data_IF_206787024063
#
_entry.id   IF_206787024063
#
_cell.length_a   1.000
_cell.length_b   1.000
_cell.length_c   1.000
_cell.angle_alpha   90.00
_cell.angle_beta   90.00
_cell.angle_gamma   90.00
#
_symmetry.space_group_name_H-M   'P 1'
#
loop_
_entity.id
_entity.type
_entity.pdbx_description
1 polymer ?
#
# COMPACT_ATOMS: atom_id res chain seq x y z
N UNK A 1 16.62 -12.38 2.60
CA UNK A 1 16.04 -12.93 3.54
C UNK A 1 14.87 -13.21 3.38
N UNK A 2 14.16 -14.17 4.03
CA UNK A 2 12.88 -15.10 3.85
C UNK A 2 12.26 -14.84 5.43
N UNK A 3 10.74 -14.68 5.20
CA UNK A 3 10.08 -13.50 6.72
C UNK A 3 8.84 -14.48 6.64
N UNK A 4 8.73 -14.76 7.85
CA UNK A 4 7.04 -15.31 8.38
C UNK A 4 6.28 -13.86 7.93
N UNK A 5 4.87 -14.19 8.09
CA UNK A 5 4.32 -13.14 8.21
C UNK A 5 3.97 -11.87 9.63
N UNK A 6 4.49 -13.13 10.61
CA UNK A 6 4.72 -12.28 11.85
C UNK A 6 6.36 -11.99 12.26
N UNK A 7 6.93 -11.73 11.12
CA UNK A 7 8.74 -11.23 11.44
C UNK A 7 9.29 -12.04 12.22
N UNK A 8 9.49 -13.36 11.78
CA UNK A 8 10.74 -14.50 11.92
C UNK A 8 11.13 -14.70 10.64
N UNK A 9 12.71 -14.39 10.82
CA UNK A 9 13.27 -15.12 9.75
C UNK A 9 13.75 -16.52 9.62
N UNK A 10 12.70 -16.74 8.42
CA UNK A 10 13.36 -18.52 8.36
C UNK A 10 14.61 -18.43 7.20
N UNK A 11 15.27 -17.85 6.87
CA UNK A 11 16.15 -18.07 6.39
C UNK A 11 16.69 -16.53 5.75
N UNK A 12 17.91 -16.22 5.85
CA UNK A 12 19.02 -15.44 5.53
C UNK A 12 20.18 -15.65 4.47
N UNK A 13 19.67 -15.88 3.15
CA UNK A 13 20.90 -16.09 2.24
C UNK A 13 21.62 -15.66 1.53
N UNK A 14 22.87 -15.25 1.50
CA UNK A 14 23.97 -14.43 1.25
C UNK A 14 24.91 -14.53 2.01
N UNK A 15 25.87 -13.12 1.44
CA UNK A 15 25.34 -12.16 0.98
C UNK A 15 25.75 -12.65 -0.27
N UNK A 16 25.51 -11.98 -1.42
CA UNK A 16 25.67 -12.30 -3.43
C UNK A 16 26.53 -11.08 -3.66
N UNK A 17 27.78 -11.24 -4.46
CA UNK A 17 28.11 -10.28 -5.14
C UNK A 17 27.22 -9.42 -6.18
N UNK A 18 27.15 -8.20 -5.86
CA UNK A 18 26.52 -7.45 -6.78
C UNK A 18 27.53 -7.08 -8.04
N UNK A 19 26.97 -8.23 -9.15
CA UNK A 19 27.56 -7.76 -10.48
C UNK A 19 26.53 -7.87 -10.96
N UNK A 20 26.59 -7.58 -12.35
CA UNK A 20 25.62 -7.65 -13.57
C UNK A 20 25.08 -8.62 -13.82
N UNK A 21 25.42 -10.12 -13.58
CA UNK A 21 24.92 -11.27 -13.60
C UNK A 21 24.16 -11.64 -12.51
N UNK A 22 23.77 -11.40 -11.53
CA UNK A 22 23.45 -11.56 -10.15
C UNK A 22 22.10 -10.13 -10.23
N UNK A 23 21.10 -10.39 -10.86
CA UNK A 23 20.17 -9.41 -10.75
C UNK A 23 19.27 -10.86 -9.18
N UNK A 24 18.45 -10.00 -8.44
CA UNK A 24 17.37 -10.52 -7.66
C UNK A 24 16.62 -11.61 -7.79
N UNK A 25 16.48 -11.62 -9.07
CA UNK A 25 15.10 -12.46 -9.57
C UNK A 25 16.32 -13.73 -9.73
N UNK A 26 17.17 -13.34 -10.80
CA UNK A 26 18.40 -14.30 -10.72
C UNK A 26 18.85 -15.56 -9.44
N UNK A 27 19.56 -14.65 -8.64
CA UNK A 27 19.64 -14.93 -7.10
C UNK A 27 18.77 -16.05 -6.89
N UNK A 28 17.44 -15.61 -6.70
CA UNK A 28 15.96 -15.86 -6.06
C UNK A 28 15.88 -17.63 -7.00
N UNK A 29 16.01 -17.41 -8.52
CA UNK A 29 15.74 -18.89 -8.71
C UNK A 29 16.83 -19.35 -8.46
N UNK A 30 18.19 -19.24 -8.40
CA UNK A 30 19.39 -20.34 -8.23
C UNK A 30 18.81 -20.97 -6.75
N UNK A 31 18.38 -19.85 -5.55
CA UNK A 31 18.04 -20.45 -4.52
C UNK A 31 17.18 -21.48 -4.35
N UNK A 32 15.96 -21.58 -5.32
CA UNK A 32 15.08 -22.43 -5.39
C UNK A 32 14.82 -23.45 -6.03
N UNK A 33 15.68 -23.80 -7.33
CA UNK A 33 16.21 -24.37 -7.69
C UNK A 33 17.03 -25.52 -7.14
N UNK A 34 18.19 -24.52 -6.59
CA UNK A 34 18.78 -25.42 -5.53
C UNK A 34 18.28 -26.01 -4.09
N UNK A 35 16.88 -25.80 -4.20
CA UNK A 35 16.89 -26.04 -2.28
C UNK A 35 17.76 -25.70 -1.32
N UNK A 36 18.15 -24.17 -1.55
CA UNK A 36 19.29 -24.05 -0.27
C UNK A 36 18.98 -23.34 0.48
N UNK A 37 19.72 -23.87 1.79
CA UNK A 37 19.01 -23.73 3.09
C UNK A 37 17.38 -24.72 3.33
N UNK A 38 17.22 -25.45 2.70
CA UNK A 38 16.08 -26.29 2.30
C UNK A 38 14.84 -25.61 2.62
N UNK A 39 15.02 -24.40 1.92
CA UNK A 39 13.33 -23.60 1.91
C UNK A 39 12.08 -24.36 2.09
N UNK A 40 12.09 -25.16 0.84
CA UNK A 40 11.18 -25.58 0.12
C UNK A 40 10.83 -26.87 0.76
N UNK A 41 11.77 -27.31 1.78
CA UNK A 41 11.40 -28.37 2.59
C UNK A 41 10.96 -27.35 3.93
N UNK A 42 10.49 -26.59 3.99
CA UNK A 42 10.00 -25.87 5.42
C UNK A 42 8.41 -25.37 5.19
N UNK A 43 8.53 -25.34 3.21
CA UNK A 43 7.44 -24.65 3.05
C UNK A 43 5.78 -25.78 3.07
N UNK A 44 4.89 -25.52 3.69
CA UNK A 44 3.84 -26.08 3.82
C UNK A 44 2.73 -26.20 2.40
N UNK A 45 1.89 -27.26 2.41
CA UNK A 45 0.50 -26.99 1.39
C UNK A 45 0.01 -25.86 1.64
N UNK A 46 -0.54 -24.92 0.62
CA UNK A 46 -1.25 -23.69 0.94
C UNK A 46 -0.63 -22.62 1.31
N UNK A 47 0.82 -22.38 1.43
CA UNK A 47 1.88 -21.37 2.19
C UNK A 47 1.78 -20.57 0.80
N UNK A 48 1.72 -19.21 0.83
CA UNK A 48 1.70 -18.68 0.15
C UNK A 48 2.95 -17.30 0.07
N UNK A 49 3.93 -17.11 -1.05
CA UNK A 49 5.18 -16.70 -1.18
C UNK A 49 4.62 -15.30 -1.88
N UNK A 50 4.82 -14.29 -1.10
CA UNK A 50 4.61 -12.83 -1.32
C UNK A 50 5.92 -12.01 -1.48
N UNK A 51 5.98 -11.87 -2.78
CA UNK A 51 7.80 -11.09 -3.36
C UNK A 51 6.90 -9.86 -4.00
N UNK A 52 8.38 -9.33 -3.42
CA UNK A 52 8.82 -7.51 -4.46
C UNK A 52 8.45 -7.78 -6.01
N UNK A 53 8.31 -7.04 -7.16
CA UNK A 53 8.21 -6.89 -8.20
C UNK A 53 9.51 -6.85 -8.76
N UNK A 54 10.70 -6.90 -7.94
CA UNK A 54 12.01 -6.98 -8.48
C UNK A 54 12.38 -8.76 -8.72
N UNK A 55 11.30 -9.25 -8.27
CA UNK A 55 11.19 -11.00 -8.23
C UNK A 55 10.23 -11.40 -9.47
N UNK A 56 9.80 -10.38 -10.70
CA UNK A 56 9.03 -10.46 -11.62
C UNK A 56 9.73 -12.00 -12.22
N UNK A 57 10.77 -12.12 -13.02
CA UNK A 57 11.03 -13.06 -13.63
C UNK A 57 11.60 -14.27 -12.96
N UNK A 58 11.51 -14.37 -11.61
CA UNK A 58 11.40 -15.83 -10.75
C UNK A 58 10.19 -16.32 -10.59
N UNK A 59 9.44 -15.43 -10.58
CA UNK A 59 8.04 -15.76 -10.18
C UNK A 59 7.35 -17.33 -11.38
N UNK A 60 7.71 -17.27 -12.35
CA UNK A 60 7.19 -18.38 -12.64
C UNK A 60 7.92 -19.75 -11.82
N UNK A 61 8.65 -19.71 -11.44
CA UNK A 61 9.76 -20.91 -10.88
C UNK A 61 8.98 -20.83 -9.91
N UNK A 62 8.89 -19.89 -8.94
CA UNK A 62 7.97 -20.14 -7.59
C UNK A 62 6.86 -20.73 -7.83
N UNK A 63 6.18 -20.43 -8.49
CA UNK A 63 4.58 -21.13 -9.03
C UNK A 63 5.14 -22.68 -9.29
N UNK A 64 5.71 -22.65 -10.32
CA UNK A 64 6.21 -24.53 -10.67
C UNK A 64 6.82 -25.32 -9.22
N UNK A 65 7.40 -24.27 -8.22
CA UNK A 65 8.10 -25.56 -6.89
C UNK A 65 7.14 -24.96 -5.63
N UNK A 66 5.79 -24.53 -5.53
CA UNK A 66 5.69 -23.79 -4.51
C UNK A 66 3.89 -23.53 -4.83
N UNK A 67 3.65 -23.65 -6.11
CA UNK A 67 2.11 -23.37 -6.19
C UNK A 67 1.61 -22.33 -6.04
N UNK A 68 2.00 -21.51 -5.11
CA UNK A 68 1.27 -19.91 -4.60
C UNK A 68 2.15 -18.88 -4.73
N UNK A 69 2.64 -18.25 -5.30
CA UNK A 69 3.49 -17.14 -5.35
C UNK A 69 2.61 -15.35 -5.89
N UNK A 70 2.57 -14.76 -5.37
CA UNK A 70 2.12 -13.39 -5.32
C UNK A 70 2.88 -11.85 -5.16
N UNK A 71 2.64 -11.56 -6.31
CA UNK A 71 3.24 -10.14 -6.63
C UNK A 71 2.57 -9.01 -6.47
N UNK A 72 2.94 -7.74 -6.51
CA UNK A 72 1.95 -6.14 -7.01
C UNK A 72 2.13 -6.10 -8.62
N UNK A 73 0.78 -5.93 -9.01
CA UNK A 73 0.40 -5.85 -10.53
C UNK A 73 1.40 -4.97 -11.10
N UNK A 74 1.19 -5.17 -12.68
CA UNK A 74 1.90 -3.92 -13.32
C UNK A 74 1.69 -3.48 -14.69
N UNK A 75 1.38 -1.94 -14.11
CA UNK A 75 0.34 -1.04 -15.35
C UNK A 75 0.64 -1.97 -17.03
N UNK A 76 1.75 -2.19 -17.52
CA UNK A 76 1.97 -2.90 -18.64
C UNK A 76 1.75 -1.34 -19.66
N UNK A 77 1.94 -0.61 -19.67
CA UNK A 77 1.85 0.61 -20.47
C UNK A 77 0.43 1.26 -20.31
N UNK A 78 -0.67 0.66 -19.40
CA UNK A 78 -1.69 1.57 -19.13
C UNK A 78 -1.76 2.64 -18.08
N UNK A 79 -2.51 3.57 -18.04
CA UNK A 79 -1.92 4.50 -16.97
C UNK A 79 -2.64 4.23 -15.48
N UNK A 80 -3.34 3.14 -15.31
CA UNK A 80 -3.99 2.81 -14.29
C UNK A 80 -4.45 1.29 -14.22
N UNK A 81 -4.12 0.95 -12.79
CA UNK A 81 -4.11 -0.45 -12.38
C UNK A 81 -6.04 -0.56 -12.57
N UNK A 82 -6.87 -1.68 -12.98
CA UNK A 82 -8.10 -2.45 -12.29
C UNK A 82 -8.18 -2.34 -10.86
N UNK A 83 -9.59 -2.34 -11.24
CA UNK A 83 -10.24 -2.21 -9.64
C UNK A 83 -9.30 -3.64 -8.59
N UNK A 84 -9.65 -4.77 -9.44
CA UNK A 84 -9.04 -6.55 -8.88
C UNK A 84 -7.36 -5.99 -8.57
N UNK A 85 -6.92 -5.83 -9.75
CA UNK A 85 -5.04 -5.79 -9.57
C UNK A 85 -4.47 -4.53 -8.42
N UNK A 86 -5.63 -3.83 -8.65
CA UNK A 86 -5.14 -2.14 -7.42
C UNK A 86 -5.82 -2.61 -6.07
N UNK A 87 -6.34 -3.69 -6.05
CA UNK A 87 -6.65 -4.46 -4.82
C UNK A 87 -6.25 -5.42 -4.07
N UNK A 88 -5.66 -6.41 -5.44
CA UNK A 88 -4.71 -7.36 -4.89
C UNK A 88 -3.40 -6.90 -4.70
N UNK A 89 -3.12 -6.03 -5.22
CA UNK A 89 -1.67 -5.48 -4.48
C UNK A 89 -1.60 -4.71 -3.63
N UNK A 90 -2.90 -4.22 -3.07
CA UNK A 90 -2.93 -3.55 -1.73
C UNK A 90 -2.77 -4.48 -0.92
N UNK A 91 -3.27 -6.00 -0.88
CA UNK A 91 -3.20 -6.39 0.19
C UNK A 91 -2.01 -7.53 0.15
N UNK A 92 -0.99 -7.43 -1.23
CA UNK A 92 0.29 -7.70 -1.03
C UNK A 92 1.21 -6.52 -0.45
N UNK A 93 0.88 -5.34 -0.45
CA UNK A 93 1.28 -4.51 0.04
C UNK A 93 1.03 -3.96 1.26
N UNK A 94 0.25 -4.37 1.77
CA UNK A 94 -0.55 -4.12 3.36
C UNK A 94 0.52 -5.69 4.09
N UNK A 95 0.99 -6.79 3.22
CA UNK A 95 1.55 -7.80 4.05
C UNK A 95 3.04 -7.08 3.83
N UNK A 96 3.52 -7.01 3.39
CA UNK A 96 5.11 -6.56 2.80
C UNK A 96 5.79 -5.93 3.73
N UNK A 97 5.20 -4.85 4.68
CA UNK A 97 5.46 -3.76 5.47
C UNK A 97 6.25 -5.09 6.48
N UNK A 98 6.41 -6.53 7.10
CA UNK A 98 6.91 -7.02 8.09
C UNK A 98 8.19 -7.13 7.15
N UNK A 99 8.47 -7.40 6.09
CA UNK A 99 9.70 -7.62 5.21
C UNK A 99 10.69 -6.02 5.97
N UNK A 100 10.19 -5.56 5.42
CA UNK A 100 10.82 -4.14 5.64
C UNK A 100 10.95 -3.95 7.28
N UNK A 101 10.18 -3.95 8.36
CA UNK A 101 10.48 -4.20 9.58
C UNK A 101 11.86 -4.81 10.28
N UNK A 102 11.60 -5.86 9.65
CA UNK A 102 12.77 -7.10 9.83
C UNK A 102 13.87 -6.62 9.33
N UNK A 103 14.51 -6.43 8.12
CA UNK A 103 15.20 -5.52 7.56
C UNK A 103 16.32 -4.12 8.14
N UNK A 104 14.67 -3.77 8.66
CA UNK A 104 15.09 -2.61 9.94
C UNK A 104 15.78 -2.72 10.96
N UNK A 105 15.50 -4.30 11.43
CA UNK A 105 16.05 -4.76 12.77
C UNK A 105 17.44 -4.97 12.77
N UNK A 106 17.64 -5.93 11.55
CA UNK A 106 19.14 -6.04 11.07
C UNK A 106 19.99 -5.08 10.92
N UNK A 107 19.56 -3.92 10.39
CA UNK A 107 20.42 -2.67 10.23
C UNK A 107 20.27 -1.62 11.42
N UNK A 108 20.02 -2.23 12.50
CA UNK A 108 20.19 -1.80 13.60
C UNK A 108 21.65 -2.30 14.47
N UNK A 109 22.10 -3.70 13.59
CA UNK A 109 23.31 -4.02 14.27
C UNK A 109 24.71 -3.33 13.49
N UNK A 110 25.16 -2.13 14.49
CA UNK A 110 26.32 -1.43 14.00
C UNK A 110 26.82 -1.94 13.09
N UNK A 111 27.54 -3.59 13.45
CA UNK A 111 28.42 -4.28 11.87
C UNK A 111 28.15 -3.74 10.87
N UNK A 112 26.82 -4.19 10.40
CA UNK A 112 25.85 -4.21 9.25
C UNK A 112 25.97 -2.69 8.59
N UNK A 113 25.84 -1.91 9.75
CA UNK A 113 25.19 -0.15 9.51
C UNK A 113 26.75 0.66 9.26
N UNK A 114 27.65 -0.38 9.17
CA UNK A 114 29.08 0.59 8.99
C UNK A 114 29.99 -0.73 7.65
N UNK A 115 31.21 -0.10 7.06
CA UNK A 115 32.11 -0.50 6.39
C UNK A 115 32.76 -1.63 6.79
N UNK A 116 32.60 -2.90 6.14
CA UNK A 116 32.96 -3.92 6.83
C UNK A 116 34.58 -4.49 6.08
N UNK A 117 35.37 -4.71 6.87
CA UNK A 117 36.74 -5.10 6.04
C UNK A 117 36.85 -5.80 5.49
N UNK A 118 37.54 -6.12 4.08
CA UNK A 118 37.18 -7.30 3.33
C UNK A 118 37.69 -8.58 4.05
N UNK A 119 38.87 -8.31 4.69
CA UNK A 119 39.04 -9.50 5.63
C UNK A 119 38.12 -10.16 6.20
N UNK A 120 36.93 -9.76 6.63
CA UNK A 120 35.55 -10.19 7.59
C UNK A 120 34.92 -10.44 6.68
N UNK A 121 34.85 -10.52 5.27
CA UNK A 121 34.15 -11.31 4.16
C UNK A 121 33.65 -12.43 4.10
N UNK A 122 34.63 -13.07 4.48
CA UNK A 122 34.47 -14.63 4.64
C UNK A 122 33.31 -15.25 5.73
N UNK A 123 33.52 -14.31 6.82
CA UNK A 123 32.78 -14.42 8.15
C UNK A 123 31.04 -13.92 7.74
N UNK A 124 30.70 -13.20 6.88
CA UNK A 124 30.36 -12.14 6.59
C UNK A 124 28.78 -13.01 6.77
N UNK A 125 28.56 -14.47 6.17
CA UNK A 125 27.10 -15.31 5.82
C UNK A 125 26.61 -15.40 7.10
N UNK A 126 28.04 -15.95 8.20
CA UNK A 126 27.85 -16.61 9.49
C UNK A 126 27.39 -15.46 10.46
N UNK A 127 28.08 -14.36 10.36
CA UNK A 127 27.72 -13.21 11.43
C UNK A 127 26.09 -12.53 10.77
N UNK A 128 25.75 -12.62 9.60
CA UNK A 128 24.55 -12.15 9.33
C UNK A 128 23.37 -13.57 9.57
N UNK A 129 23.76 -14.37 9.77
CA UNK A 129 22.52 -15.93 10.08
C UNK A 129 23.65 -15.63 12.09
N UNK A 130 23.92 -15.36 12.36
CA UNK A 130 24.09 -15.18 13.80
C UNK A 130 23.02 -13.84 14.32
N UNK A 131 23.35 -12.92 13.82
CA UNK A 131 22.13 -11.74 13.45
C UNK A 131 21.05 -12.39 13.51
N UNK A 132 20.66 -12.57 12.52
CA UNK A 132 19.41 -13.31 12.30
C UNK A 132 18.66 -14.02 13.55
N UNK A 133 19.66 -15.01 13.65
CA UNK A 133 19.16 -15.59 15.04
C UNK A 133 18.94 -14.83 16.57
N UNK A 134 19.53 -14.02 16.76
CA UNK A 134 19.86 -13.05 17.83
C UNK A 134 18.38 -12.16 17.18
N UNK A 135 18.03 -11.79 16.42
CA UNK A 135 16.82 -11.39 16.23
C UNK A 135 15.52 -11.96 16.93
N UNK A 136 15.43 -13.32 16.26
CA UNK A 136 14.43 -14.00 16.21
C UNK A 136 14.09 -14.72 18.18
N UNK A 137 15.11 -14.97 18.32
CA UNK A 137 15.43 -15.09 19.68
C UNK A 137 15.37 -14.25 20.82
N UNK A 138 15.68 -12.73 20.75
CA UNK A 138 15.86 -11.75 21.65
C UNK A 138 14.71 -10.58 21.50
N UNK A 139 14.24 -10.08 19.79
CA UNK A 139 13.25 -9.65 19.52
C UNK A 139 11.72 -9.83 19.62
N UNK A 140 10.43 -9.42 19.92
CA UNK A 140 9.25 -9.92 20.00
C UNK A 140 8.95 -9.83 18.46
N UNK A 141 7.45 -11.05 18.24
CA UNK A 141 7.60 -10.86 16.91
C UNK A 141 6.83 -9.49 16.79
N UNK A 142 6.90 -9.14 15.24
CA UNK A 142 6.82 -7.96 14.74
C UNK A 142 5.05 -7.24 15.09
N UNK A 143 3.73 -8.30 15.05
CA UNK A 143 2.65 -8.69 14.74
C UNK A 143 2.11 -9.71 15.46
N UNK A 144 1.05 -10.26 16.11
CA UNK A 144 0.29 -10.90 17.09
C UNK A 144 -1.08 -10.96 16.49
N UNK A 145 -1.47 -12.13 16.18
CA UNK A 145 -2.74 -12.08 15.44
C UNK A 145 -3.28 -11.81 16.69
N UNK A 146 -4.42 -10.82 16.53
CA UNK A 146 -6.11 -10.26 17.70
C UNK A 146 -6.72 -11.13 17.23
N UNK A 147 -8.21 -11.46 17.82
CA UNK A 147 -9.46 -11.59 17.69
C UNK A 147 -10.30 -11.47 16.51
N UNK A 148 -9.81 -9.84 16.39
CA UNK A 148 -11.00 -9.05 15.30
C UNK A 148 -9.75 -9.09 13.83
N UNK A 149 -8.70 -9.95 14.00
CA UNK A 149 -8.19 -9.66 12.78
C UNK A 149 -8.39 -10.80 11.67
N UNK A 150 -9.22 -12.13 12.38
CA UNK A 150 -9.74 -12.99 11.19
C UNK A 150 -11.13 -12.35 10.39
N UNK A 151 -12.11 -11.39 11.16
CA UNK A 151 -13.09 -10.69 11.16
C UNK A 151 -12.48 -9.71 10.05
N UNK A 152 -11.24 -9.06 10.18
CA UNK A 152 -11.46 -8.24 9.62
C UNK A 152 -10.66 -8.84 8.35
N UNK A 153 -9.70 -9.85 8.36
CA UNK A 153 -9.26 -10.34 7.12
C UNK A 153 -10.08 -11.61 6.12
N UNK A 154 -11.18 -11.63 6.86
CA UNK A 154 -12.14 -12.06 5.82
C UNK A 154 -13.19 -10.63 5.42
N UNK A 155 -13.18 -9.83 5.51
CA UNK A 155 -14.08 -8.25 5.06
C UNK A 155 -13.25 -8.16 3.80
N UNK A 156 -11.74 -7.88 4.54
CA UNK A 156 -10.77 -7.43 3.17
C UNK A 156 -10.98 -8.54 2.02
N UNK A 157 -10.74 -9.52 2.22
CA UNK A 157 -10.95 -10.87 1.14
C UNK A 157 -12.71 -10.69 0.18
N UNK A 158 -13.55 -10.01 1.01
CA UNK A 158 -14.40 -9.52 0.32
C UNK A 158 -14.53 -8.43 -0.39
N UNK A 159 -13.76 -7.12 0.17
CA UNK A 159 -14.06 -6.03 -0.66
C UNK A 159 -13.13 -6.43 -2.01
N UNK A 160 -11.65 -7.35 -1.87
CA UNK A 160 -10.33 -7.36 -2.65
C UNK A 160 -11.62 -7.83 -3.87
N UNK A 161 -12.72 -8.42 -4.03
CA UNK A 161 -13.28 -9.11 -5.38
C UNK A 161 -14.31 -7.47 -5.96
N UNK A 162 -14.46 -6.68 -5.25
CA UNK A 162 -15.39 -5.73 -5.33
C UNK A 162 -15.05 -4.91 -6.87
N UNK A 163 -15.75 -4.58 -7.38
CA UNK A 163 -15.73 -3.65 -8.61
C UNK A 163 -15.24 -1.78 -7.97
N UNK A 164 -14.97 -1.03 -8.45
CA UNK A 164 -15.08 0.55 -7.66
C UNK A 164 -16.65 1.00 -8.25
N UNK A 165 -17.59 1.31 -7.69
CA UNK A 165 -18.49 2.03 -8.34
C UNK A 165 -18.77 2.86 -8.42
N UNK A 166 -18.23 4.10 -8.38
CA UNK A 166 -17.85 5.17 -8.41
C UNK A 166 -17.09 5.60 -9.54
N UNK A 167 -16.14 4.41 -9.78
CA UNK A 167 -15.74 4.07 -11.52
C UNK A 167 -16.48 4.01 -12.02
N UNK A 168 -17.19 3.06 -12.36
CA UNK A 168 -18.58 2.57 -13.32
C UNK A 168 -19.24 4.16 -12.86
N UNK A 169 -19.94 4.53 -11.99
CA UNK A 169 -20.65 5.73 -11.93
C UNK A 169 -20.93 6.71 -12.74
N UNK A 170 -18.67 7.38 -12.92
CA UNK A 170 -18.27 7.77 -13.74
C UNK A 170 -18.20 7.62 -15.07
N UNK A 171 -18.14 6.78 -15.56
CA UNK A 171 -18.00 6.09 -16.70
C UNK A 171 -19.43 5.69 -17.41
N UNK A 172 -20.36 5.46 -16.69
CA UNK A 172 -21.76 5.72 -17.29
C UNK A 172 -21.94 6.92 -17.34
N UNK A 173 -21.97 7.91 -16.62
CA UNK A 173 -22.39 9.55 -17.07
C UNK A 173 -21.10 10.18 -17.78
N UNK A 174 -20.28 9.34 -18.39
CA UNK A 174 -19.28 10.27 -19.27
C UNK A 174 -18.59 11.66 -18.17
N UNK A 175 -18.22 11.75 -16.52
CA UNK A 175 -18.16 12.31 -15.64
C UNK A 175 -16.48 12.50 -15.52
N UNK A 176 -15.68 11.20 -16.17
CA UNK A 176 -13.99 11.37 -16.52
C UNK A 176 -13.88 12.80 -17.45
N UNK A 177 -14.32 12.69 -18.38
CA UNK A 177 -13.69 13.60 -19.52
C UNK A 177 -14.79 14.80 -19.39
N UNK A 178 -16.02 14.94 -19.39
CA UNK A 178 -17.16 15.91 -19.35
C UNK A 178 -16.17 17.02 -18.63
N UNK A 179 -15.77 17.93 -18.28
CA UNK A 179 -15.65 19.11 -17.20
C UNK A 179 -16.86 19.88 -17.08
N UNK A 180 -17.21 20.24 -18.68
CA UNK A 180 -18.38 21.01 -18.39
C UNK A 180 -19.79 20.77 -17.54
N UNK A 181 -19.54 19.46 -16.93
CA UNK A 181 -20.60 19.19 -15.73
C UNK A 181 -20.17 19.05 -14.34
N UNK A 182 -18.98 19.68 -14.28
CA UNK A 182 -18.22 19.41 -12.70
C UNK A 182 -18.36 21.55 -12.95
N UNK A 183 -19.12 22.13 -11.72
CA UNK A 183 -18.75 23.34 -11.28
C UNK A 183 -17.95 23.66 -9.88
N UNK A 184 -17.21 24.72 -9.71
CA UNK A 184 -16.58 24.98 -8.97
C UNK A 184 -17.64 25.66 -7.47
N UNK A 185 -17.32 25.28 -6.45
CA UNK A 185 -17.45 25.49 -5.05
C UNK A 185 -16.78 26.90 -4.84
N UNK A 186 -17.80 28.06 -4.49
CA UNK A 186 -17.40 29.06 -4.20
C UNK A 186 -16.52 28.82 -2.72
N UNK A 187 -15.59 29.55 -2.37
CA UNK A 187 -14.57 29.47 -1.09
C UNK A 187 -15.40 29.70 0.20
N UNK A 188 -16.51 30.44 -0.18
CA UNK A 188 -17.90 30.77 0.76
C UNK A 188 -18.76 29.70 0.72
N UNK A 189 -19.17 29.05 -0.09
CA UNK A 189 -20.20 27.97 -0.06
C UNK A 189 -19.81 26.67 0.77
N UNK A 190 -20.46 26.31 1.87
CA UNK A 190 -19.97 24.90 2.40
C UNK A 190 -20.54 23.98 1.76
N UNK A 191 -19.71 22.95 1.70
CA UNK A 191 -20.27 21.57 1.73
C UNK A 191 -21.28 21.23 2.17
N UNK A 192 -22.47 21.26 1.98
CA UNK A 192 -23.41 21.20 3.21
C UNK A 192 -23.25 19.43 3.20
N UNK A 193 -23.66 18.61 4.08
CA UNK A 193 -23.59 17.04 4.88
C UNK A 193 -22.04 16.37 3.89
N UNK A 194 -20.80 17.22 4.15
CA UNK A 194 -19.38 16.47 3.54
C UNK A 194 -19.38 15.84 5.53
N UNK A 195 -19.05 14.70 5.33
CA UNK A 195 -18.67 13.94 6.79
C UNK A 195 -17.34 14.68 7.37
N UNK A 196 -17.33 15.43 8.75
CA UNK A 196 -16.64 15.31 9.40
C UNK A 196 -15.82 14.21 10.03
N UNK A 197 -14.83 13.66 9.40
CA UNK A 197 -14.21 12.94 10.41
C UNK A 197 -12.96 13.24 11.26
N UNK A 198 -12.87 12.57 12.89
CA UNK A 198 -11.91 12.96 13.78
C UNK A 198 -10.55 11.84 13.58
N UNK A 199 -9.79 12.79 14.14
CA UNK A 199 -8.40 11.66 14.13
C UNK A 199 -8.59 10.11 14.82
N UNK A 200 -9.19 9.89 15.39
CA UNK A 200 -9.72 8.90 16.22
C UNK A 200 -10.28 7.96 14.80
N UNK A 201 -11.57 8.46 14.67
CA UNK A 201 -12.13 7.75 13.24
C UNK A 201 -10.77 7.91 12.16
N UNK A 202 -9.76 8.22 11.86
CA UNK A 202 -8.98 7.86 11.17
C UNK A 202 -7.88 6.83 11.45
N UNK A 203 -7.47 6.70 12.57
CA UNK A 203 -6.53 6.09 13.41
C UNK A 203 -7.23 4.64 13.88
N UNK A 204 -8.29 4.60 14.36
CA UNK A 204 -8.90 2.96 14.56
C UNK A 204 -9.28 2.52 13.18
N UNK A 205 -9.34 3.14 11.85
CA UNK A 205 -9.67 2.28 11.12
C UNK A 205 -7.79 2.10 10.22
N UNK A 206 -6.84 2.70 10.30
CA UNK A 206 -5.75 2.75 10.17
C UNK A 206 -4.84 1.53 11.17
N UNK A 207 -5.05 1.16 12.41
CA UNK A 207 -4.76 0.30 13.20
C UNK A 207 -5.57 -0.73 14.35
N UNK A 208 -6.53 -0.62 14.11
CA UNK A 208 -7.25 -1.88 14.44
C UNK A 208 -7.72 -1.27 15.48
N UNK A 209 -8.12 -0.12 16.25
CA UNK A 209 -8.67 -0.08 17.51
C UNK A 209 -10.12 -0.47 17.61
N UNK A 210 -11.08 -1.19 18.58
CA UNK A 210 -12.36 -1.49 18.52
C UNK A 210 -13.25 -0.08 18.95
N UNK A 211 -14.19 0.19 18.62
CA UNK A 211 -15.27 0.52 19.21
C UNK A 211 -16.25 0.84 18.34
N UNK A 212 -16.60 1.30 16.95
CA UNK A 212 -17.50 1.37 16.49
C UNK A 212 -16.90 1.27 14.39
N UNK A 213 -16.43 0.25 14.25
CA UNK A 213 -15.83 0.21 12.70
C UNK A 213 -17.33 0.06 11.68
N UNK A 214 -17.10 0.98 11.21
CA UNK A 214 -18.62 0.90 10.22
C UNK A 214 -17.55 0.09 8.92
N UNK A 215 -18.46 -0.11 8.03
CA UNK A 215 -17.81 -0.86 6.97
C UNK A 215 -17.16 -0.13 5.60
N UNK A 216 -17.66 1.03 5.17
CA UNK A 216 -17.61 1.96 4.58
C UNK A 216 -16.15 2.81 4.89
N UNK A 217 -15.59 3.18 6.49
CA UNK A 217 -14.92 3.94 6.80
C UNK A 217 -13.52 2.59 6.84
N UNK A 218 -13.59 1.27 7.06
CA UNK A 218 -12.53 0.19 6.88
C UNK A 218 -12.23 0.56 5.47
N UNK A 219 -12.70 0.82 4.48
CA UNK A 219 -12.89 0.24 3.30
C UNK A 219 -11.74 1.85 2.46
N UNK A 220 -12.27 2.62 3.34
CA UNK A 220 -11.32 4.22 2.94
C UNK A 220 -9.47 4.03 3.44
N UNK A 221 -9.25 3.61 4.66
CA UNK A 221 -8.41 3.98 5.40
C UNK A 221 -6.93 2.93 6.01
N UNK A 222 -7.31 2.01 4.77
CA UNK A 222 -6.31 0.61 5.22
C UNK A 222 -4.99 1.20 4.72
N UNK A 223 -4.28 1.48 6.25
CA UNK A 223 -3.04 1.38 6.50
C UNK A 223 -2.23 3.01 6.88
N UNK A 224 -1.36 3.34 7.08
CA UNK A 224 -1.03 4.58 7.70
C UNK A 224 0.04 5.43 6.84
N UNK A 225 0.40 4.39 5.48
CA UNK A 225 1.50 5.49 4.73
C UNK A 225 0.88 5.98 4.00
N UNK A 226 -0.76 6.22 3.46
CA UNK A 226 -1.23 6.77 2.11
C UNK A 226 -1.68 8.52 3.69
N UNK A 227 -2.04 8.03 4.84
CA UNK A 227 -2.57 9.21 5.69
C UNK A 227 -1.04 10.04 5.78
N UNK A 228 -0.69 9.65 5.51
CA UNK A 228 1.66 10.49 6.33
C UNK A 228 1.61 11.16 4.87
N UNK A 229 1.69 10.56 3.70
CA UNK A 229 1.43 11.12 2.74
C UNK A 229 0.45 12.68 2.26
N UNK A 230 -0.64 12.11 2.28
CA UNK A 230 -1.91 12.55 2.75
C UNK A 230 -1.56 14.50 3.40
N UNK A 231 -0.92 13.95 4.32
CA UNK A 231 -0.72 15.63 4.85
C UNK A 231 0.41 16.16 4.49
N UNK A 232 1.10 15.44 3.64
CA UNK A 232 2.05 16.69 2.72
C UNK A 232 1.42 17.10 1.18
N UNK A 233 0.59 16.57 0.77
CA UNK A 233 -0.58 17.19 -0.44
C UNK A 233 -1.32 18.09 0.63
N UNK A 234 -1.80 18.00 1.45
CA UNK A 234 -2.36 19.07 2.42
C UNK A 234 -1.66 20.19 2.37
N UNK A 235 -0.24 19.81 2.99
CA UNK A 235 0.24 21.04 3.42
C UNK A 235 0.85 21.81 2.43
N UNK A 236 1.36 21.05 1.40
CA UNK A 236 1.69 22.01 -0.20
C UNK A 236 0.62 23.15 -0.38
N UNK A 237 -0.58 22.96 -0.29
CA UNK A 237 -1.55 23.71 -0.53
C UNK A 237 -1.92 24.60 0.62
N UNK A 238 -1.29 24.72 1.72
CA UNK A 238 -1.51 25.48 2.62
C UNK A 238 -0.66 26.72 2.14
N UNK A 239 0.34 26.43 1.77
CA UNK A 239 1.50 27.08 1.52
C UNK A 239 1.40 28.44 0.21
N UNK A 240 0.73 27.64 -0.91
CA UNK A 240 0.31 28.39 -1.88
C UNK A 240 -0.42 29.76 -1.38
N UNK A 241 -0.09 30.78 -1.10
CA UNK A 241 -0.42 32.13 -1.11
C UNK A 241 -2.09 32.18 0.30
N UNK A 242 -1.43 33.00 0.94
CA UNK A 242 -1.46 34.01 2.26
C UNK A 242 -2.20 33.68 3.27
N UNK A 243 -1.59 33.73 4.71
CA UNK A 243 -1.90 33.39 5.91
C UNK A 243 -3.18 33.93 6.34
N UNK A 244 -4.06 33.34 5.75
CA UNK A 244 -5.30 33.64 5.96
C UNK A 244 -5.80 31.88 6.40
N UNK A 245 -5.78 31.16 7.15
CA UNK A 245 -6.55 30.15 7.52
C UNK A 245 -7.55 29.09 6.35
N UNK A 246 -6.92 29.65 5.29
CA UNK A 246 -8.07 28.36 4.02
C UNK A 246 -7.14 27.63 3.40
N UNK A 247 -7.11 25.95 3.37
CA UNK A 247 -6.36 25.39 2.27
C UNK A 247 -6.94 25.51 1.01
N UNK A 248 -6.70 26.15 0.04
CA UNK A 248 -6.56 26.14 -1.31
C UNK A 248 -7.08 24.95 -2.27
N UNK A 249 -8.28 24.54 -1.77
CA UNK A 249 -8.49 22.96 -2.42
C UNK A 249 -9.76 23.73 -3.50
N UNK A 250 -9.52 23.68 -4.68
CA UNK A 250 -10.48 23.67 -5.92
C UNK A 250 -11.12 22.49 -5.56
N UNK A 251 -12.80 22.84 -5.03
CA UNK A 251 -13.33 21.55 -5.16
C UNK A 251 -14.82 21.49 -5.98
N UNK A 252 -14.50 20.64 -6.85
CA UNK A 252 -16.01 21.22 -8.01
C UNK A 252 -17.20 19.93 -7.27
N UNK A 253 -18.58 21.01 -7.53
CA UNK A 253 -19.36 19.87 -7.28
C UNK A 253 -20.09 19.35 -9.01
N UNK A 254 -20.29 17.97 -8.77
CA UNK A 254 -21.32 17.30 -9.84
C UNK A 254 -22.78 17.94 -10.28
N UNK A 255 -22.90 18.31 -11.67
CA UNK A 255 -24.10 19.08 -11.40
C UNK A 255 -25.58 18.27 -11.60
N UNK A 256 -24.87 16.80 -11.93
CA UNK A 256 -25.91 15.85 -12.33
C UNK A 256 -26.01 14.96 -11.49
N UNK A 257 -25.03 14.31 -10.61
CA UNK A 257 -25.17 13.82 -9.31
C UNK A 257 -25.20 14.61 -7.81
N UNK A 258 -26.05 14.55 -7.26
CA UNK A 258 -26.05 14.88 -5.55
C UNK A 258 -24.69 14.65 -4.95
N UNK A 259 -23.95 15.14 -4.08
CA UNK A 259 -23.25 15.25 -2.64
C UNK A 259 -21.55 14.33 -3.49
N UNK A 260 -21.65 14.41 -4.91
CA UNK A 260 -20.38 13.74 -5.79
C UNK A 260 -19.40 14.87 -5.92
N UNK A 261 -18.60 15.16 -5.50
CA UNK A 261 -17.41 16.21 -5.81
C UNK A 261 -15.99 15.55 -5.79
N UNK A 262 -15.20 16.83 -7.13
CA UNK A 262 -14.43 16.13 -7.53
C UNK A 262 -13.01 17.13 -6.97
N UNK A 263 -11.96 16.78 -6.66
CA UNK A 263 -10.60 17.60 -6.38
C UNK A 263 -9.72 17.49 -7.10
N UNK A 264 -9.29 18.52 -7.88
CA UNK A 264 -8.06 18.42 -8.78
C UNK A 264 -6.89 18.43 -7.45
N UNK A 265 -5.93 17.78 -7.70
CA UNK A 265 -5.00 17.60 -7.18
C UNK A 265 -3.34 17.45 -8.07
N UNK A 266 -2.75 18.38 -7.90
CA UNK A 266 -1.24 18.25 -8.81
C UNK A 266 -1.00 16.83 -8.24
N UNK A 267 -0.08 16.29 -9.56
CA UNK A 267 1.65 15.09 -8.26
C UNK A 267 2.60 15.67 -8.15
N UNK A 268 2.60 15.37 -6.82
CA UNK A 268 3.63 15.64 -6.26
C UNK A 268 5.18 15.15 -7.10
N UNK A 269 5.08 13.97 -8.27
CA UNK A 269 5.86 13.74 -8.69
C UNK A 269 5.98 14.56 -10.37
N UNK A 270 5.02 15.10 -10.69
CA UNK A 270 5.21 15.76 -12.05
C UNK A 270 4.50 17.13 -12.10
N UNK A 271 5.25 18.07 -12.68
CA UNK A 271 4.14 19.39 -12.45
C UNK A 271 3.59 19.35 -13.61
N UNK A 272 3.24 18.24 -14.68
CA UNK A 272 2.04 18.02 -15.75
C UNK A 272 1.38 17.40 -15.77
N UNK A 273 0.85 16.32 -14.07
CA UNK A 273 0.00 15.62 -14.06
C UNK A 273 -0.85 16.24 -12.99
N UNK A 274 -2.09 16.16 -13.49
CA UNK A 274 -3.41 16.65 -12.34
C UNK A 274 -3.82 15.30 -11.69
N UNK A 275 -3.93 14.91 -10.93
CA UNK A 275 -5.27 13.70 -10.52
C UNK A 275 -6.38 14.32 -10.15
N UNK A 276 -7.68 13.57 -10.33
CA UNK A 276 -8.87 14.16 -9.79
C UNK A 276 -9.59 13.02 -8.88
N UNK A 277 -9.20 13.06 -8.13
CA UNK A 277 -9.86 12.62 -6.68
C UNK A 277 -11.54 13.25 -6.95
N UNK A 278 -12.38 12.19 -6.82
CA UNK A 278 -13.66 12.35 -6.83
C UNK A 278 -14.49 11.45 -5.68
N UNK A 279 -15.13 11.91 -4.95
CA UNK A 279 -15.55 11.35 -3.78
C UNK A 279 -17.49 11.47 -3.85
N UNK A 280 -17.91 10.70 -3.26
CA UNK A 280 -19.21 10.42 -3.58
C UNK A 280 -19.60 10.38 -1.92
N UNK A 281 -20.56 10.88 -0.98
CA UNK A 281 -20.94 10.88 -0.03
C UNK A 281 -21.88 11.16 0.88
N UNK A 282 -22.68 11.52 1.64
CA UNK A 282 -23.85 11.54 2.53
C UNK A 282 -23.96 11.88 3.45
N UNK A 283 -24.68 12.62 4.42
CA UNK A 283 -24.73 13.55 5.38
C UNK A 283 -23.86 13.14 6.62
N UNK A 284 -23.48 11.49 6.62
CA UNK A 284 -23.04 10.79 7.83
C UNK A 284 -21.93 10.16 7.12
N UNK A 285 -21.77 9.85 5.70
CA UNK A 285 -20.51 9.04 5.33
C UNK A 285 -20.05 9.07 4.20
N UNK A 286 -18.93 8.91 3.93
CA UNK A 286 -18.04 8.56 2.23
C UNK A 286 -18.88 7.70 2.00
N UNK A 287 -19.31 7.27 0.87
CA UNK A 287 -19.93 6.54 0.24
C UNK A 287 -19.26 5.45 -0.65
N UNK A 288 -18.25 5.97 -1.51
CA UNK A 288 -17.01 5.97 -1.69
C UNK A 288 -16.21 6.74 -2.78
N UNK A 289 -15.29 6.28 -3.40
CA UNK A 289 -14.40 7.10 -3.83
C UNK A 289 -13.32 6.64 -5.30
N UNK A 290 -13.36 7.48 -5.98
CA UNK A 290 -12.15 7.43 -7.32
C UNK A 290 -10.61 7.95 -7.52
N UNK A 291 -9.86 7.99 -7.93
CA UNK A 291 -8.94 8.59 -8.56
C UNK A 291 -8.59 8.15 -9.90
N UNK A 292 -7.83 9.30 -10.12
CA UNK A 292 -7.50 8.62 -12.14
C UNK A 292 -5.58 8.38 -11.89
N UNK A 293 -5.52 8.19 -10.78
CA UNK A 293 -3.96 7.51 -10.38
C UNK A 293 -3.53 6.38 -10.43
N UNK A 294 -2.52 5.49 -10.59
CA UNK A 294 -2.51 4.53 -11.21
C UNK A 294 -2.93 3.63 -9.95
N UNK A 295 -3.30 3.41 -9.17
CA UNK A 295 -4.14 2.95 -8.10
C UNK A 295 -5.36 3.70 -7.33
N UNK A 296 -5.64 4.90 -7.90
CA UNK A 296 -7.09 5.05 -8.06
C UNK A 296 -8.27 4.61 -7.90
N UNK A 297 -8.27 3.17 -8.65
CA UNK A 297 -9.68 2.57 -8.46
C UNK A 297 -9.47 1.40 -7.49
N UNK A 298 -8.71 1.44 -6.88
CA UNK A 298 -8.74 0.38 -5.58
C UNK A 298 -9.89 0.82 -4.86
N UNK A 299 -10.93 -0.07 -4.03
CA UNK A 299 -11.80 0.29 -3.19
C UNK A 299 -11.00 -0.39 -1.69
N UNK A 300 -9.82 -1.07 -1.58
CA UNK A 300 -9.18 -1.38 -0.31
C UNK A 300 -8.22 -0.10 0.07
N UNK A 301 -8.85 0.62 1.17
CA UNK A 301 -7.86 1.58 1.40
C UNK A 301 -8.45 3.28 -0.03
N UNK A 302 -7.72 3.73 0.14
CA UNK A 302 -7.62 4.76 -0.59
C UNK A 302 -6.43 5.59 -1.26
N UNK A 303 -6.20 6.29 -2.12
CA UNK A 303 -4.91 6.64 -2.81
C UNK A 303 -4.25 7.65 -1.94
N UNK A 304 -3.37 8.10 -1.50
CA UNK A 304 -2.85 9.78 -1.53
C UNK A 304 -3.82 10.62 -1.32
N UNK A 305 -3.67 11.37 -2.83
CA UNK A 305 -4.89 12.24 -3.08
C UNK A 305 -6.06 11.94 -2.55
N UNK A 306 -6.97 10.76 -2.39
CA UNK A 306 -8.20 10.74 -1.85
C UNK A 306 -8.33 10.93 -0.62
N UNK A 307 -7.15 10.34 0.18
CA UNK A 307 -6.64 10.41 1.56
C UNK A 307 -6.86 12.26 1.87
N UNK A 308 -6.02 12.52 0.96
CA UNK A 308 -5.51 14.38 1.16
C UNK A 308 -6.64 15.37 1.45
N UNK A 309 -7.72 14.58 -0.16
CA UNK A 309 -8.89 15.26 -0.16
C UNK A 309 -10.32 15.08 1.07
N UNK A 310 -10.47 14.06 1.99
CA UNK A 310 -10.81 14.06 2.95
C UNK A 310 -10.04 14.47 4.18
#
# INVERSE_FOLDING_TARGET
MIVTTTGYIVACIGPFMSDFNNSDAAIMKDILLRNTDHILSRLKEHDILVVDRGLRDSIGVMKALVSEATMPSFLGGRSQFSAEEANESRCITKIRWVVEATNRRLKQFKYFANTIQNSSLVYLESDMSIACALINHYQPPMTRSKLEDEEIGAQIMQLRQQKNKIQLLLEENNLIRRFSLWEMINHTEIIDGFPIMTQDDLGDLAFGNESSFNFSQLSVFIGVFQLKRARSYAEERRSTTNLTSAVAYSVHRCKIIPNLIRIPTQSAHSNRATYHPTIHFTDQAIIGWWCDCFTGARFLGCCSHIASAI
#
